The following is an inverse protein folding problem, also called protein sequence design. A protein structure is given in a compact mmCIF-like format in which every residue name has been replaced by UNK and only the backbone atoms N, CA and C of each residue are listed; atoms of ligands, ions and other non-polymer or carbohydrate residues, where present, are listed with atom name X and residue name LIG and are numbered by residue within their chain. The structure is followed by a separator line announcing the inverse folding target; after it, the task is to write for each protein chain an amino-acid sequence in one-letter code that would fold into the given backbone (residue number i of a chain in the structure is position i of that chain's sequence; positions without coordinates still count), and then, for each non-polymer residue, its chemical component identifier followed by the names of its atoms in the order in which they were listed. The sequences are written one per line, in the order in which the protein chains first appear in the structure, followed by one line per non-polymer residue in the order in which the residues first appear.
data_IF_065682558314
#
_entry.id   IF_065682558314
#
_cell.length_a   1.000
_cell.length_b   1.000
_cell.length_c   1.000
_cell.angle_alpha   90.00
_cell.angle_beta   90.00
_cell.angle_gamma   90.00
#
_symmetry.space_group_name_H-M   'P 1'
#
loop_
_entity.id
_entity.type
_entity.pdbx_description
1 polymer ?
#
# COMPACT_ATOMS: atom_id res chain seq x y z
N UNK A 1 -27.37 -26.18 -5.55
CA UNK A 1 -27.47 -24.34 -5.77
C UNK A 1 -26.19 -24.17 -6.97
N UNK A 2 -27.12 -23.90 -8.51
CA UNK A 2 -25.96 -24.18 -9.16
C UNK A 2 -24.99 -22.95 -9.34
N UNK A 3 -23.82 -23.39 -9.54
CA UNK A 3 -22.66 -22.64 -10.10
C UNK A 3 -22.92 -22.15 -11.28
N UNK A 4 -23.18 -20.93 -11.08
CA UNK A 4 -23.14 -20.33 -12.18
C UNK A 4 -21.47 -20.54 -13.20
N UNK A 5 -20.78 -20.80 -13.40
CA UNK A 5 -20.08 -20.79 -13.85
C UNK A 5 -20.09 -20.18 -15.80
N UNK A 6 -20.68 -19.07 -15.68
CA UNK A 6 -21.14 -18.61 -17.29
C UNK A 6 -19.62 -17.72 -17.47
N UNK A 7 -19.34 -18.54 -18.38
CA UNK A 7 -18.21 -17.97 -19.48
C UNK A 7 -18.99 -16.86 -19.98
N UNK A 8 -17.60 -15.88 -19.70
CA UNK A 8 -18.30 -14.42 -20.44
C UNK A 8 -18.51 -14.67 -22.03
N UNK A 9 -19.87 -13.67 -22.24
CA UNK A 9 -20.71 -14.05 -23.78
C UNK A 9 -19.66 -13.60 -24.89
N UNK A 10 -18.35 -13.18 -24.47
CA UNK A 10 -17.16 -12.91 -25.14
C UNK A 10 -15.81 -12.44 -24.54
N UNK A 11 -14.99 -12.54 -25.47
CA UNK A 11 -13.60 -11.59 -24.48
C UNK A 11 -13.97 -10.66 -25.39
N UNK A 12 -13.11 -9.20 -24.43
CA UNK A 12 -13.22 -8.21 -24.72
C UNK A 12 -11.79 -7.83 -25.47
N UNK A 13 -10.94 -7.08 -26.39
CA UNK A 13 -10.38 -6.57 -27.10
C UNK A 13 -9.64 -6.11 -25.89
N UNK A 14 -8.28 -6.20 -25.40
CA UNK A 14 -7.30 -5.75 -25.15
C UNK A 14 -6.86 -4.36 -25.28
N UNK A 15 -7.17 -3.51 -24.67
CA UNK A 15 -7.15 -2.13 -25.25
C UNK A 15 -5.13 -2.14 -25.52
N UNK A 16 -4.90 -1.54 -26.51
CA UNK A 16 -3.36 -1.30 -27.11
C UNK A 16 -2.69 -0.14 -26.01
N UNK A 17 -1.24 -0.74 -25.41
CA UNK A 17 -0.51 0.30 -24.49
C UNK A 17 0.34 1.46 -25.14
N UNK A 18 -0.77 2.35 -24.48
CA UNK A 18 -0.31 3.74 -25.33
C UNK A 18 0.81 4.18 -24.39
N UNK A 19 1.20 3.75 -23.98
CA UNK A 19 2.17 4.47 -22.28
C UNK A 19 2.62 2.92 -21.45
N UNK A 20 3.78 3.19 -20.96
CA UNK A 20 4.25 2.42 -20.12
C UNK A 20 3.93 3.01 -18.49
N UNK A 21 3.30 2.18 -17.73
CA UNK A 21 3.05 2.69 -16.22
C UNK A 21 4.69 2.85 -15.54
N UNK A 22 4.76 3.78 -15.09
CA UNK A 22 6.13 4.29 -14.02
C UNK A 22 5.48 4.66 -12.69
N UNK A 23 6.14 4.06 -11.39
CA UNK A 23 5.42 4.65 -10.45
C UNK A 23 6.53 5.52 -10.25
N UNK A 24 7.42 5.80 -10.54
CA UNK A 24 9.07 6.63 -10.10
C UNK A 24 8.97 6.20 -8.55
N UNK A 25 9.89 6.72 -7.94
CA UNK A 25 10.00 6.94 -6.55
C UNK A 25 8.88 7.18 -5.73
N UNK A 26 8.63 6.21 -4.69
CA UNK A 26 7.88 6.40 -3.35
C UNK A 26 8.72 6.85 -2.50
N UNK A 27 8.43 8.32 -2.04
CA UNK A 27 9.12 8.39 -1.03
C UNK A 27 8.69 8.69 0.20
N UNK A 28 7.06 8.57 0.06
CA UNK A 28 6.12 8.95 1.57
C UNK A 28 5.19 7.93 1.60
N UNK A 29 4.83 7.14 2.91
CA UNK A 29 3.57 6.83 2.65
C UNK A 29 2.42 7.41 4.10
N UNK A 30 1.14 7.98 3.67
CA UNK A 30 0.35 7.87 3.74
C UNK A 30 -0.25 6.65 4.88
N UNK A 31 -0.83 6.64 6.39
CA UNK A 31 -1.41 5.82 6.91
C UNK A 31 -2.91 6.08 7.32
N UNK A 32 -3.88 5.62 7.44
CA UNK A 32 -5.15 5.16 8.10
C UNK A 32 -5.30 4.10 8.55
N UNK A 33 -6.67 3.76 9.57
CA UNK A 33 -7.65 2.76 9.88
C UNK A 33 -7.80 2.66 8.54
N UNK A 34 -8.50 1.17 8.28
CA UNK A 34 -9.20 0.86 7.48
C UNK A 34 -10.73 0.63 8.09
N UNK A 35 -11.09 1.44 7.21
CA UNK A 35 -12.69 1.75 7.81
C UNK A 35 -13.54 0.62 6.71
N UNK A 36 -13.06 -0.04 5.59
CA UNK A 36 -13.90 -0.79 4.77
C UNK A 36 -13.94 0.31 3.43
N UNK A 37 -14.37 -0.06 2.09
CA UNK A 37 -14.50 0.04 0.52
C UNK A 37 -15.38 1.24 0.85
N UNK A 38 -16.47 1.22 1.59
CA UNK A 38 -17.51 2.21 1.46
C UNK A 38 -17.55 3.37 2.21
N UNK A 39 -16.19 3.68 3.47
CA UNK A 39 -15.73 4.89 3.68
C UNK A 39 -14.33 5.35 3.37
N UNK A 40 -13.86 5.54 2.04
CA UNK A 40 -13.25 5.94 2.07
C UNK A 40 -12.46 7.16 3.00
N UNK A 41 -11.16 7.81 3.04
CA UNK A 41 -10.64 8.60 3.77
C UNK A 41 -11.01 9.94 2.45
N UNK A 42 -10.76 9.94 1.15
CA UNK A 42 -11.65 10.96 0.53
C UNK A 42 -12.58 11.00 -0.21
N UNK A 43 -13.46 11.67 -0.38
CA UNK A 43 -15.10 11.39 -0.59
C UNK A 43 -15.25 11.10 -2.24
N UNK A 44 -13.67 11.78 -3.11
CA UNK A 44 -13.66 11.67 -4.20
C UNK A 44 -12.09 11.49 -4.50
N UNK A 45 -11.83 10.72 -5.91
CA UNK A 45 -10.30 11.48 -6.54
C UNK A 45 -10.10 13.05 -6.91
N UNK A 46 -11.21 13.67 -6.99
CA UNK A 46 -10.59 15.23 -7.39
C UNK A 46 -10.01 15.52 -5.61
N UNK A 47 -11.22 14.93 -4.47
CA UNK A 47 -10.53 15.78 -3.20
C UNK A 47 -9.03 15.62 -2.72
N UNK A 48 -8.36 14.61 -3.47
CA UNK A 48 -7.36 14.02 -3.15
C UNK A 48 -5.99 14.97 -3.53
N UNK A 49 -6.83 15.65 -4.85
CA UNK A 49 -5.52 16.38 -5.38
C UNK A 49 -5.65 17.96 -4.40
N UNK A 50 -6.53 18.27 -3.46
CA UNK A 50 -6.41 19.19 -2.97
C UNK A 50 -5.83 19.29 -1.70
N UNK A 51 -5.02 20.79 -1.45
CA UNK A 51 -3.95 20.30 0.18
C UNK A 51 -5.60 20.72 1.29
N UNK A 52 -6.62 21.18 0.93
CA UNK A 52 -7.54 21.51 2.36
C UNK A 52 -8.52 20.07 2.31
N UNK A 53 -7.99 18.84 1.67
CA UNK A 53 -8.83 17.89 1.87
C UNK A 53 -7.81 17.13 2.94
N UNK A 54 -6.47 17.06 2.70
CA UNK A 54 -5.34 16.41 3.10
C UNK A 54 -5.43 17.02 4.25
N UNK A 55 -5.05 18.40 4.44
CA UNK A 55 -4.94 19.25 5.99
C UNK A 55 -6.49 18.68 7.01
N UNK A 56 -7.87 18.51 6.25
CA UNK A 56 -8.70 18.22 6.59
C UNK A 56 -8.72 16.73 7.51
N UNK A 57 -8.10 15.58 6.36
CA UNK A 57 -7.83 14.21 7.05
C UNK A 57 -6.36 14.30 7.98
N UNK A 58 -5.15 15.31 8.01
CA UNK A 58 -4.29 14.93 8.57
C UNK A 58 -4.79 15.39 10.71
N UNK A 59 -5.91 16.84 10.66
CA UNK A 59 -6.00 17.08 11.46
C UNK A 59 -7.21 16.17 11.86
N UNK A 60 -7.99 14.91 11.44
CA UNK A 60 -9.02 14.48 11.33
C UNK A 60 -8.44 13.81 13.51
N UNK A 61 -9.63 13.20 14.01
CA UNK A 61 -9.60 12.40 15.20
C UNK A 61 -9.65 11.15 14.40
N UNK A 62 -9.31 9.70 15.80
CA UNK A 62 -9.98 8.24 15.73
C UNK A 62 -9.42 8.11 14.22
N UNK A 63 -10.38 7.62 13.78
CA UNK A 63 -10.55 6.43 12.28
C UNK A 63 -10.27 7.33 11.44
N UNK A 64 -10.47 8.58 11.49
CA UNK A 64 -10.41 9.18 10.52
C UNK A 64 -8.94 10.12 9.95
N UNK A 65 -8.04 9.80 11.07
CA UNK A 65 -7.17 10.57 10.96
C UNK A 65 -6.12 9.89 10.36
N UNK A 66 -5.58 10.46 9.01
CA UNK A 66 -4.33 10.17 8.11
C UNK A 66 -3.12 10.57 8.95
N UNK A 67 -1.61 10.03 9.03
CA UNK A 67 -0.63 10.00 9.36
C UNK A 67 0.29 10.16 8.34
N UNK A 68 1.34 11.38 8.01
CA UNK A 68 2.23 10.54 6.98
C UNK A 68 3.52 10.65 7.54
N UNK A 69 4.24 9.15 7.21
CA UNK A 69 5.54 9.06 7.13
C UNK A 69 6.35 10.38 7.50
N UNK A 70 7.44 9.85 7.80
CA UNK A 70 8.63 10.28 7.62
C UNK A 70 9.24 10.00 5.96
N UNK A 71 10.10 11.14 5.45
CA UNK A 71 10.51 10.19 4.06
C UNK A 71 11.85 8.78 4.20
N UNK A 72 11.45 7.89 3.04
CA UNK A 72 12.35 7.14 3.09
C UNK A 72 12.82 7.02 1.54
N UNK A 73 14.04 5.79 1.92
CA UNK A 73 14.52 5.73 0.63
C UNK A 73 14.68 4.07 0.60
N UNK A 74 14.89 3.63 -0.67
CA UNK A 74 15.52 2.13 -0.66
C UNK A 74 14.09 1.41 -0.90
N UNK A 75 12.67 2.19 -0.94
CA UNK A 75 11.57 1.51 -1.09
C UNK A 75 11.31 0.31 -2.77
N UNK A 76 11.04 -0.25 -1.93
CA UNK A 76 10.78 -1.73 -3.14
C UNK A 76 9.54 -2.85 -3.03
N UNK A 77 8.75 -3.11 -3.94
CA UNK A 77 7.58 -3.77 -3.84
C UNK A 77 8.17 -4.84 -4.73
N UNK A 78 8.18 -6.20 -4.25
CA UNK A 78 8.30 -7.47 -5.10
C UNK A 78 6.89 -7.53 -5.87
N UNK A 79 7.28 -8.55 -7.27
CA UNK A 79 5.67 -8.84 -7.85
C UNK A 79 5.56 -10.19 -6.81
N UNK A 80 3.98 -10.41 -6.83
CA UNK A 80 3.05 -11.14 -6.59
C UNK A 80 3.20 -12.50 -7.61
N UNK A 81 3.69 -13.86 -6.46
CA UNK A 81 3.49 -14.99 -7.24
C UNK A 81 2.30 -15.94 -7.25
N UNK A 82 1.70 -16.94 -8.41
CA UNK A 82 1.15 -16.99 -8.23
C UNK A 82 0.97 -18.85 -7.72
N UNK A 83 0.05 -19.03 -6.89
CA UNK A 83 0.26 -20.38 -6.45
C UNK A 83 -0.99 -21.40 -7.11
N UNK A 84 -0.31 -22.52 -7.37
CA UNK A 84 -1.14 -23.73 -8.03
C UNK A 84 -1.34 -24.60 -7.26
N UNK A 85 -2.70 -25.76 -7.17
CA UNK A 85 -2.68 -26.82 -6.16
C UNK A 85 -3.32 -27.78 -7.26
N UNK A 86 -2.72 -29.47 -5.98
CA UNK A 86 -2.73 -30.29 -7.49
C UNK A 86 -2.40 -30.77 -8.96
N UNK A 87 -1.13 -30.07 -8.64
CA UNK A 87 -0.44 -30.26 -9.86
C UNK A 87 -0.17 -31.90 -9.82
N UNK A 88 -0.03 -32.44 -10.96
CA UNK A 88 0.88 -34.23 -10.93
C UNK A 88 -0.05 -34.79 -10.04
N UNK A 89 -1.46 -34.82 -9.39
CA UNK A 89 -2.30 -35.38 -8.47
C UNK A 89 -3.03 -36.00 -9.28
N UNK A 90 -3.57 -36.99 -8.56
CA UNK A 90 -5.45 -37.04 -9.12
C UNK A 90 -5.98 -36.84 -8.45
N UNK A 91 -6.05 -35.16 -7.59
CA UNK A 91 -6.79 -34.09 -7.34
C UNK A 91 -7.46 -33.60 -7.96
N UNK A 92 -7.01 -33.30 -9.53
CA UNK A 92 -6.82 -32.49 -10.02
C UNK A 92 -7.46 -33.23 -11.81
N UNK A 93 -8.18 -32.82 -12.77
CA UNK A 93 -8.49 -33.16 -13.87
C UNK A 93 -7.22 -33.44 -14.97
N UNK A 94 -6.75 -34.71 -14.79
CA UNK A 94 -5.58 -35.00 -16.29
C UNK A 94 -4.59 -34.47 -15.25
N UNK A 95 -4.58 -34.65 -13.95
CA UNK A 95 -3.32 -34.07 -13.08
C UNK A 95 -3.02 -32.60 -13.31
N UNK A 96 -3.73 -31.92 -14.54
CA UNK A 96 -3.35 -30.28 -14.61
C UNK A 96 -4.01 -29.46 -13.34
N UNK A 97 -3.16 -29.38 -12.80
CA UNK A 97 -3.96 -28.11 -11.32
C UNK A 97 -4.31 -27.30 -11.80
N UNK A 98 -4.83 -26.73 -10.74
CA UNK A 98 -5.75 -25.11 -10.94
C UNK A 98 -4.80 -23.88 -9.95
N UNK A 99 -5.46 -22.98 -10.34
CA UNK A 99 -4.71 -21.63 -9.93
C UNK A 99 -5.63 -21.59 -8.12
N UNK A 100 -4.64 -21.21 -6.99
CA UNK A 100 -5.71 -21.38 -6.12
C UNK A 100 -5.04 -19.84 -5.44
N UNK A 101 -4.72 -19.16 -6.19
CA UNK A 101 -4.40 -17.84 -5.84
C UNK A 101 -3.29 -17.11 -5.92
N UNK A 102 -2.74 -16.36 -5.04
CA UNK A 102 -1.38 -15.37 -5.26
C UNK A 102 -0.84 -15.04 -4.12
N UNK A 103 0.45 -15.03 -3.74
CA UNK A 103 1.13 -15.23 -2.66
C UNK A 103 0.86 -13.41 -2.38
N UNK A 104 1.05 -13.27 -1.44
CA UNK A 104 1.43 -11.73 -0.40
C UNK A 104 2.41 -11.42 -0.97
N UNK A 105 2.84 -10.13 -0.61
CA UNK A 105 3.69 -9.28 -1.41
C UNK A 105 4.12 -8.42 -0.07
N UNK A 106 5.75 -8.33 0.23
CA UNK A 106 6.62 -7.58 1.27
C UNK A 106 7.24 -6.80 1.09
N UNK A 107 6.96 -5.54 0.43
CA UNK A 107 7.84 -4.16 0.48
C UNK A 107 8.01 -3.77 1.48
N UNK A 108 9.50 -3.21 0.97
CA UNK A 108 10.59 -3.09 2.12
C UNK A 108 11.24 -1.87 1.78
N UNK A 109 11.76 -0.66 2.77
CA UNK A 109 12.51 0.19 2.28
C UNK A 109 13.29 0.65 3.91
N UNK A 110 13.25 1.48 4.00
CA UNK A 110 14.69 2.10 5.07
C UNK A 110 14.26 3.79 5.08
N UNK A 111 14.11 3.78 6.50
CA UNK A 111 14.49 5.52 7.20
C UNK A 111 15.76 5.84 7.94
N UNK A 112 15.96 6.69 6.70
CA UNK A 112 17.77 7.23 7.53
C UNK A 112 17.23 8.47 8.62
N UNK A 113 18.07 8.40 9.55
CA UNK A 113 18.49 9.28 10.52
C UNK A 113 17.13 9.54 11.41
N UNK A 114 16.43 8.31 11.59
CA UNK A 114 14.76 8.64 12.08
C UNK A 114 15.24 8.78 13.86
N UNK A 115 14.53 9.92 14.52
CA UNK A 115 14.39 10.29 15.71
C UNK A 115 14.24 9.03 16.95
N UNK A 116 14.56 8.66 17.75
CA UNK A 116 13.71 7.91 18.47
C UNK A 116 12.15 8.01 19.20
N UNK A 117 11.86 9.24 19.20
CA UNK A 117 10.15 9.60 19.29
C UNK A 117 9.41 9.32 18.07
N UNK A 118 10.42 9.71 16.88
CA UNK A 118 9.61 9.32 15.95
C UNK A 118 9.22 8.09 15.17
N UNK A 119 10.57 7.30 15.86
CA UNK A 119 10.42 5.83 15.79
C UNK A 119 9.20 5.33 16.39
N UNK A 120 9.33 5.76 18.06
CA UNK A 120 7.95 4.98 18.53
C UNK A 120 6.60 5.33 18.19
N UNK A 121 6.40 6.73 17.67
CA UNK A 121 5.41 6.86 16.88
C UNK A 121 4.99 6.18 16.08
N UNK A 122 6.07 5.69 15.21
CA UNK A 122 5.75 4.86 13.90
C UNK A 122 5.48 2.86 14.68
N UNK A 123 5.91 2.85 15.55
CA UNK A 123 5.88 1.28 16.39
C UNK A 123 4.38 1.20 16.84
N UNK A 124 3.69 2.42 16.99
CA UNK A 124 2.17 2.37 17.30
C UNK A 124 1.58 1.96 16.38
N UNK A 125 1.87 2.38 15.06
CA UNK A 125 1.30 1.59 13.46
C UNK A 125 1.67 0.16 13.64
N UNK A 126 2.75 -0.45 14.19
CA UNK A 126 2.65 -1.84 13.79
C UNK A 126 1.75 -2.68 14.88
N UNK A 127 1.30 -1.99 15.85
CA UNK A 127 0.61 -2.44 17.04
C UNK A 127 -0.87 -2.75 15.91
N UNK A 128 -1.39 -1.50 15.71
CA UNK A 128 -2.52 -1.65 14.73
C UNK A 128 -2.34 -2.45 13.19
N UNK A 129 -1.46 -2.54 12.70
CA UNK A 129 -1.35 -3.58 11.75
C UNK A 129 -1.60 -4.72 11.49
N UNK A 130 -1.48 -5.40 12.72
CA UNK A 130 -1.39 -6.66 13.02
C UNK A 130 -2.75 -7.64 12.45
N UNK A 131 -2.31 -8.21 11.38
CA UNK A 131 -3.39 -8.88 10.62
C UNK A 131 -4.25 -10.13 11.45
N UNK A 132 -3.77 -10.40 12.79
CA UNK A 132 -4.53 -11.51 13.86
C UNK A 132 -5.89 -11.35 13.60
N UNK A 133 -6.75 -10.56 13.02
CA UNK A 133 -8.30 -10.21 13.02
C UNK A 133 -8.63 -11.44 11.39
N UNK A 134 -7.64 -11.52 10.60
CA UNK A 134 -8.23 -12.03 9.60
C UNK A 134 -8.79 -10.77 8.39
N UNK A 135 -8.54 -9.69 8.79
CA UNK A 135 -8.81 -8.84 7.63
C UNK A 135 -7.53 -7.44 8.18
N UNK A 136 -6.83 -6.92 6.76
CA UNK A 136 -5.89 -5.98 6.89
C UNK A 136 -6.56 -4.34 7.66
N UNK A 137 -6.28 -4.42 8.64
CA UNK A 137 -6.76 -3.05 9.61
C UNK A 137 -6.21 -2.22 9.51
N UNK A 138 -5.43 -1.36 8.16
CA UNK A 138 -5.09 -0.44 7.47
C UNK A 138 -4.88 -0.68 5.99
N UNK A 139 -4.91 1.02 5.85
CA UNK A 139 -4.93 1.48 4.73
C UNK A 139 -3.44 2.36 3.96
N UNK A 140 -2.97 2.25 2.85
CA UNK A 140 -1.60 3.67 2.55
C UNK A 140 -1.60 3.82 1.40
N UNK A 141 -1.48 5.26 1.49
CA UNK A 141 -1.13 5.79 0.43
C UNK A 141 0.10 6.31 -0.23
N UNK A 142 0.74 5.83 -1.62
CA UNK A 142 2.29 5.93 -1.85
C UNK A 142 2.19 6.90 -2.75
N UNK A 143 2.67 8.04 -2.00
CA UNK A 143 3.14 9.45 -2.32
C UNK A 143 4.95 9.35 -2.86
N UNK A 144 4.60 10.09 -4.15
CA UNK A 144 6.13 9.99 -4.92
C UNK A 144 6.69 11.28 -4.58
N UNK A 145 8.30 11.10 -5.39
CA UNK A 145 8.77 12.87 -4.86
C UNK A 145 8.31 13.29 -5.98
N UNK A 146 7.50 13.27 -7.10
CA UNK A 146 6.91 14.47 -8.26
C UNK A 146 5.46 14.54 -7.67
N UNK A 147 5.14 14.13 -6.43
CA UNK A 147 3.90 14.23 -5.62
C UNK A 147 2.71 14.08 -6.29
N UNK A 148 2.92 12.74 -6.88
CA UNK A 148 1.82 11.39 -7.79
C UNK A 148 1.52 10.87 -5.97
N UNK A 149 0.14 10.40 -5.94
CA UNK A 149 -0.64 9.73 -5.48
C UNK A 149 -0.67 8.24 -6.06
N UNK A 150 -0.45 7.35 -5.21
CA UNK A 150 -0.62 5.74 -5.79
C UNK A 150 -2.09 5.09 -4.70
N UNK A 151 -2.87 5.12 -5.58
CA UNK A 151 -4.52 4.69 -4.15
C UNK A 151 -5.22 3.35 -5.16
N UNK A 152 -6.27 3.33 -4.60
CA UNK A 152 -7.19 2.33 -4.90
C UNK A 152 -8.20 3.42 -5.25
N UNK A 153 -8.64 4.10 -6.70
CA UNK A 153 -9.40 4.91 -6.69
C UNK A 153 -9.35 5.97 -5.11
N UNK A 154 -10.47 6.75 -4.58
CA UNK A 154 -10.50 7.57 -3.52
C UNK A 154 -9.59 6.99 -2.05
N UNK A 155 -9.78 5.64 -2.19
CA UNK A 155 -9.41 4.77 -1.08
C UNK A 155 -7.49 4.30 -0.90
N UNK A 156 -7.30 3.74 0.42
CA UNK A 156 -5.84 3.78 0.17
C UNK A 156 -5.75 2.41 -0.43
N UNK A 157 -4.54 1.75 -0.26
CA UNK A 157 -4.44 0.11 -0.74
C UNK A 157 -3.98 -0.33 0.78
N UNK A 158 -5.05 -1.10 1.31
CA UNK A 158 -5.09 -1.94 2.51
C UNK A 158 -2.90 -2.54 2.26
N UNK A 159 -3.12 -3.08 3.55
CA UNK A 159 -1.81 -3.36 4.06
C UNK A 159 -2.43 -4.06 6.02
N UNK A 160 -0.93 -5.08 5.82
CA UNK A 160 -0.90 -5.50 7.35
C UNK A 160 0.36 -5.90 7.77
N UNK A 161 0.67 -6.16 8.45
CA UNK A 161 1.52 -6.70 9.63
C UNK A 161 2.65 -5.52 8.82
N UNK A 162 2.76 -4.84 9.50
CA UNK A 162 3.87 -3.30 9.71
C UNK A 162 4.48 -3.65 10.72
N UNK A 163 6.26 -3.05 10.04
CA UNK A 163 6.80 -3.24 11.34
C UNK A 163 8.28 -2.17 11.14
N UNK A 164 8.40 -1.76 12.04
CA UNK A 164 9.83 -1.13 11.70
C UNK A 164 11.51 -2.05 12.43
N UNK A 165 12.04 -2.29 11.95
CA UNK A 165 13.63 -2.91 12.26
C UNK A 165 14.42 -1.85 13.20
N UNK A 166 15.15 -2.90 14.21
CA UNK A 166 16.01 -2.33 14.84
C UNK A 166 17.11 -0.92 14.17
N UNK A 167 17.92 -0.39 15.04
CA UNK A 167 18.28 0.30 14.51
C UNK A 167 19.81 -0.42 13.84
N UNK A 168 20.38 0.20 12.41
CA UNK A 168 21.27 -0.45 12.20
C UNK A 168 22.26 0.48 11.74
N UNK A 169 23.70 0.42 12.05
CA UNK A 169 24.41 1.29 11.50
C UNK A 169 25.47 0.79 10.68
N UNK A 170 26.33 2.22 10.13
CA UNK A 170 27.15 1.83 8.80
C UNK A 170 28.29 2.45 9.07
N UNK A 171 28.78 2.80 10.38
CA UNK A 171 30.01 3.64 11.22
C UNK A 171 30.08 4.37 11.14
N UNK A 172 31.08 5.49 11.57
CA UNK A 172 31.55 6.86 11.72
C UNK A 172 30.93 8.23 10.29
N UNK A 173 30.35 8.36 10.96
CA UNK A 173 29.52 9.58 9.87
C UNK A 173 28.32 9.20 9.00
N UNK A 174 27.72 7.41 9.26
CA UNK A 174 26.70 7.45 8.55
C UNK A 174 25.46 7.68 9.35
N UNK A 175 24.48 7.83 8.89
CA UNK A 175 22.82 8.04 9.61
C UNK A 175 22.76 6.78 9.61
N UNK A 176 22.51 6.62 10.65
CA UNK A 176 21.44 5.24 11.16
C UNK A 176 20.19 5.04 10.25
N UNK A 177 20.07 3.88 10.30
CA UNK A 177 18.94 3.65 9.32
C UNK A 177 17.66 2.53 10.04
N UNK A 178 16.95 2.47 9.82
CA UNK A 178 15.72 1.68 10.39
C UNK A 178 15.05 0.79 9.03
N UNK A 179 15.58 -0.46 8.70
CA UNK A 179 14.35 -1.07 7.82
C UNK A 179 12.77 -1.07 8.60
N UNK A 180 12.22 -0.74 7.49
CA UNK A 180 10.77 -0.98 7.74
C UNK A 180 9.95 -1.81 6.53
N UNK A 181 8.83 -2.42 7.20
CA UNK A 181 8.05 -3.13 5.59
C UNK A 181 6.76 -3.72 6.15
N UNK A 182 5.95 -4.33 5.33
CA UNK A 182 4.53 -4.97 5.68
C UNK A 182 3.82 -5.60 4.51
N UNK A 183 3.14 -6.16 4.86
CA UNK A 183 2.04 -7.09 3.45
C UNK A 183 1.32 -6.68 2.82
N UNK A 184 0.98 -6.70 1.76
CA UNK A 184 -0.07 -6.37 1.12
C UNK A 184 -0.10 -7.73 0.36
N UNK A 185 -1.74 -7.58 -0.25
CA UNK A 185 -2.32 -9.27 -0.68
C UNK A 185 -2.00 -9.15 -1.74
N UNK A 186 -2.23 -10.57 -2.63
CA UNK A 186 -1.56 -10.92 -3.88
C UNK A 186 -2.63 -10.11 -5.13
N UNK A 187 -2.05 -9.45 -5.57
CA UNK A 187 -2.44 -8.44 -7.10
C UNK A 187 -3.38 -6.94 -5.83
N UNK A 188 -2.77 -7.11 -4.85
CA UNK A 188 -2.91 -5.56 -4.34
C UNK A 188 -2.92 -3.96 -5.56
N UNK A 189 -2.23 -4.59 -6.61
CA UNK A 189 -1.91 -3.96 -7.57
C UNK A 189 -3.72 -3.45 -9.12
N UNK A 190 -4.47 -4.08 -8.55
CA UNK A 190 -5.61 -4.42 -9.35
C UNK A 190 -6.62 -3.00 -8.69
N UNK A 191 -6.95 -2.62 -9.73
CA UNK A 191 -7.82 -1.18 -9.37
C UNK A 191 -7.12 0.31 -9.17
N UNK A 192 -5.86 -0.27 -9.37
CA UNK A 192 -4.75 0.93 -8.74
C UNK A 192 -4.80 2.13 -9.51
N UNK A 193 -4.60 3.16 -9.15
CA UNK A 193 -4.70 4.79 -9.77
C UNK A 193 -3.52 5.52 -9.21
N UNK A 194 -3.57 6.49 -10.13
CA UNK A 194 -1.97 7.11 -10.10
C UNK A 194 -2.84 9.40 -10.34
N UNK A 195 -2.68 9.63 -9.41
CA UNK A 195 -3.34 10.87 -9.09
C UNK A 195 -2.39 11.93 -8.89
N UNK A 196 -2.36 12.59 -9.34
CA UNK A 196 -1.12 14.00 -9.65
C UNK A 196 -1.72 15.00 -8.47
N UNK A 197 -1.06 15.44 -7.52
CA UNK A 197 -1.45 16.66 -6.14
C UNK A 197 -1.38 17.72 -6.85
N UNK A 198 -2.21 18.71 -6.53
CA UNK A 198 -1.92 20.24 -6.90
C UNK A 198 -1.20 21.08 -6.28
N UNK A 199 -0.25 20.88 -5.14
CA UNK A 199 0.45 21.02 -4.29
C UNK A 199 1.47 20.01 -3.89
N UNK A 200 2.59 20.71 -2.74
CA UNK A 200 3.47 19.75 -2.34
C UNK A 200 3.53 19.21 -1.00
N UNK A 201 3.13 17.78 -1.54
CA UNK A 201 2.28 16.77 -0.45
C UNK A 201 3.74 16.00 -0.33
N UNK A 202 4.73 15.99 -0.70
CA UNK A 202 5.68 15.43 -0.25
C UNK A 202 6.58 16.34 1.11
N UNK A 203 6.10 18.07 1.12
CA UNK A 203 6.81 18.23 1.99
C UNK A 203 5.56 18.74 3.13
N UNK A 204 4.57 18.43 2.67
CA UNK A 204 2.83 18.44 3.91
C UNK A 204 3.42 17.93 5.03
N UNK A 205 3.39 19.00 6.10
CA UNK A 205 3.58 18.83 7.66
C UNK A 205 2.59 19.08 8.35
N UNK A 206 2.17 18.07 9.62
CA UNK A 206 1.28 18.66 10.06
C UNK A 206 1.15 20.13 11.13
N UNK A 207 0.82 21.02 10.40
CA UNK A 207 0.56 22.39 11.07
C UNK A 207 0.93 22.11 12.65
N UNK A 208 1.62 22.43 13.33
CA UNK A 208 2.36 22.92 15.04
C UNK A 208 1.02 23.01 16.44
#
# INVERSE_FOLDING_TARGET
MAVNCTRPTELTDISKVLCAVHFGQIVRLAFRRRLGVTAPAFATEAAMKTQAAWNSAITAEGNDKIILSPLFVNFVIPPSEAQFLEENTNGSINGKGYLAGYNAVKPTGEFVGLPGDVKAQLELIEEEARAELGEDPMEQWGITADNRIISVGAAGIPFSNFYIGSVGSEGFRALNKNAFGFSLDGKWDKGLTVTQAEFDLVNLYPAP
#
